data_IF_271262020227
#
_entry.id   IF_271262020227
#
_cell.length_a   1.000
_cell.length_b   1.000
_cell.length_c   1.000
_cell.angle_alpha   90.00
_cell.angle_beta   90.00
_cell.angle_gamma   90.00
#
_symmetry.space_group_name_H-M   'P 1'
#
loop_
_entity.id
_entity.type
_entity.pdbx_description
1 polymer ?
#
# COMPACT_ATOMS: atom_id res chain seq x y z
N UNK A 1 -4.04 -13.41 6.36
CA UNK A 1 -3.98 -13.77 4.49
C UNK A 1 -5.33 -12.87 4.68
N UNK A 2 -4.92 -12.54 3.52
CA UNK A 2 -6.29 -11.33 2.88
C UNK A 2 -7.11 -12.11 2.04
N UNK A 3 -8.36 -12.26 1.98
CA UNK A 3 -9.50 -12.44 1.71
C UNK A 3 -9.49 -12.33 -0.44
N UNK A 4 -9.24 -11.01 -0.08
CA UNK A 4 -8.74 -10.73 -1.70
C UNK A 4 -7.57 -10.43 -2.44
N UNK A 5 -7.54 -9.77 -3.09
CA UNK A 5 -6.44 -9.36 -3.97
C UNK A 5 -5.25 -8.58 -3.67
N UNK A 6 -6.49 -7.26 -2.66
CA UNK A 6 -5.78 -6.28 -2.16
C UNK A 6 -5.45 -6.29 -0.59
N UNK A 7 -4.64 -6.30 0.15
CA UNK A 7 -5.62 -5.96 1.39
C UNK A 7 -5.79 -5.46 2.01
N UNK A 8 -6.99 -5.38 3.17
CA UNK A 8 -7.25 -4.34 3.79
C UNK A 8 -6.22 -3.37 5.03
N UNK A 9 -6.64 -2.48 5.18
CA UNK A 9 -5.61 -2.02 6.19
C UNK A 9 -5.33 -2.66 7.77
N UNK A 10 -6.98 -3.20 7.87
CA UNK A 10 -6.99 -4.28 9.35
C UNK A 10 -6.12 -5.74 9.05
N UNK A 11 -6.02 -6.24 7.95
CA UNK A 11 -5.15 -7.44 7.40
C UNK A 11 -3.87 -6.48 7.40
N UNK A 12 -3.79 -5.53 6.63
CA UNK A 12 -2.41 -5.40 6.87
C UNK A 12 -1.20 -5.05 8.15
N UNK A 13 -2.58 -4.78 9.08
CA UNK A 13 -2.30 -4.36 10.50
C UNK A 13 -2.02 -5.63 11.51
N UNK A 14 -2.89 -6.45 11.19
CA UNK A 14 -2.25 -8.00 11.76
C UNK A 14 -1.09 -8.40 10.81
N UNK A 15 -0.90 -8.83 9.88
CA UNK A 15 0.15 -9.07 9.15
C UNK A 15 1.54 -8.31 9.76
N UNK A 16 1.95 -6.70 10.41
CA UNK A 16 2.33 -6.83 10.57
C UNK A 16 2.49 -6.38 12.09
N UNK A 17 1.84 -6.53 12.81
CA UNK A 17 1.61 -7.28 14.37
C UNK A 17 2.25 -8.50 14.65
N UNK A 18 2.08 -9.42 13.53
CA UNK A 18 2.65 -11.00 13.61
C UNK A 18 4.05 -10.67 13.52
N UNK A 19 4.56 -9.81 12.48
CA UNK A 19 6.06 -9.61 12.00
C UNK A 19 6.39 -8.88 13.11
N UNK A 20 6.11 -7.78 14.10
CA UNK A 20 6.54 -7.22 15.11
C UNK A 20 7.13 -8.16 16.62
N UNK A 21 6.03 -9.11 16.24
CA UNK A 21 5.92 -9.75 17.50
C UNK A 21 7.21 -11.22 17.04
N UNK A 22 7.67 -11.51 16.12
CA UNK A 22 8.66 -12.29 15.27
C UNK A 22 9.99 -12.14 15.30
N UNK A 23 9.79 -10.65 15.16
CA UNK A 23 11.32 -9.90 14.78
C UNK A 23 11.53 -8.57 15.68
N UNK A 24 10.78 -8.03 16.26
CA UNK A 24 10.79 -6.53 16.96
C UNK A 24 10.26 -5.80 16.23
N UNK A 25 10.28 -4.50 16.26
CA UNK A 25 9.95 -3.58 15.89
C UNK A 25 10.77 -2.39 14.85
N UNK A 26 10.61 -3.36 13.72
CA UNK A 26 11.79 -2.73 12.41
C UNK A 26 11.13 -1.70 11.82
N UNK A 27 12.02 -0.99 10.83
CA UNK A 27 11.40 0.14 10.38
C UNK A 27 10.93 -0.31 9.05
N UNK A 28 9.61 0.63 8.43
CA UNK A 28 9.11 -0.27 7.34
C UNK A 28 9.98 0.81 6.29
N UNK A 29 10.38 -0.17 5.31
CA UNK A 29 10.79 0.96 4.20
C UNK A 29 10.00 0.34 2.43
N UNK A 30 10.08 1.53 1.79
CA UNK A 30 9.12 1.74 0.41
C UNK A 30 10.44 1.60 -0.92
N UNK A 31 10.36 1.07 -1.53
CA UNK A 31 11.11 1.05 -2.45
C UNK A 31 10.36 2.52 -3.86
N UNK A 32 11.66 2.47 -3.77
CA UNK A 32 11.68 3.51 -5.29
C UNK A 32 12.14 2.93 -6.30
N UNK A 33 11.22 2.87 -7.45
CA UNK A 33 11.96 2.08 -8.54
C UNK A 33 12.33 3.61 -9.39
N UNK A 34 12.09 4.78 -8.92
CA UNK A 34 13.32 5.70 -9.86
C UNK A 34 14.63 5.77 -9.61
N UNK A 35 15.25 5.34 -8.11
CA UNK A 35 16.05 5.48 -8.07
C UNK A 35 16.81 4.03 -7.82
N UNK A 36 16.23 2.82 -7.53
CA UNK A 36 16.07 1.76 -6.88
C UNK A 36 16.70 1.46 -5.10
N UNK A 37 16.88 2.73 -4.74
CA UNK A 37 17.07 2.67 -3.34
C UNK A 37 15.28 2.83 -2.45
N UNK A 38 15.94 2.36 -1.36
CA UNK A 38 14.91 2.30 -0.46
C UNK A 38 14.44 3.86 0.63
N UNK A 39 13.21 3.76 0.96
CA UNK A 39 13.14 4.65 1.55
C UNK A 39 11.46 4.65 2.50
N UNK A 40 12.07 5.61 3.60
CA UNK A 40 10.80 5.36 5.32
C UNK A 40 9.18 5.21 4.44
N UNK A 41 8.50 4.28 4.58
CA UNK A 41 7.76 4.32 4.34
C UNK A 41 6.56 5.31 4.65
N UNK A 42 5.49 5.76 4.22
CA UNK A 42 4.86 6.71 4.29
C UNK A 42 3.33 6.48 3.80
N UNK A 43 2.26 6.25 5.20
CA UNK A 43 1.27 5.56 4.50
C UNK A 43 0.47 7.26 3.73
N UNK A 44 -0.33 7.04 2.68
CA UNK A 44 -0.93 8.27 2.37
C UNK A 44 -2.11 8.10 1.58
N UNK A 45 -3.26 8.63 1.72
CA UNK A 45 -4.65 8.68 0.73
C UNK A 45 -4.47 8.74 -0.04
N UNK A 46 -4.45 7.97 -1.23
CA UNK A 46 -4.87 8.93 -2.81
C UNK A 46 -6.46 8.56 -3.70
N UNK A 47 -6.55 8.86 -4.85
CA UNK A 47 -7.58 8.31 -5.30
C UNK A 47 -7.43 7.45 -6.51
N UNK A 48 -8.10 6.49 -6.57
CA UNK A 48 -7.15 5.43 -7.87
C UNK A 48 -8.93 4.90 -8.78
N UNK A 49 -8.31 5.03 -10.13
CA UNK A 49 -9.15 4.06 -10.91
C UNK A 49 -8.09 2.87 -11.60
N UNK A 50 -9.32 1.71 -12.00
CA UNK A 50 -8.46 0.33 -12.44
C UNK A 50 -8.07 1.25 -13.75
N UNK A 51 -6.04 0.47 -14.15
CA UNK A 51 -5.58 0.79 -15.06
C UNK A 51 -5.59 -0.21 -15.74
N UNK A 52 -6.90 -0.87 -16.76
CA UNK A 52 -6.79 -1.35 -18.08
C UNK A 52 -7.03 -2.81 -17.83
N UNK A 53 -5.80 -3.29 -16.76
CA UNK A 53 -5.37 -5.17 -16.38
C UNK A 53 -5.86 -4.89 -14.86
N UNK A 54 -6.51 -6.17 -14.45
CA UNK A 54 -7.04 -7.07 -13.14
C UNK A 54 -6.77 -6.19 -12.13
N UNK A 55 -5.01 -6.43 -12.03
CA UNK A 55 -4.48 -5.74 -10.85
C UNK A 55 -3.54 -4.62 -10.63
N UNK A 56 -3.93 -3.66 -11.46
CA UNK A 56 -3.49 -2.62 -12.10
C UNK A 56 -4.37 -1.17 -11.66
N UNK A 57 -3.59 -0.48 -11.20
CA UNK A 57 -4.45 0.74 -10.71
C UNK A 57 -3.50 2.05 -10.81
N UNK A 58 -3.94 3.40 -11.03
CA UNK A 58 -3.27 4.15 -11.55
C UNK A 58 -3.83 5.84 -10.49
N UNK A 59 -3.31 6.41 -10.32
CA UNK A 59 -3.65 7.48 -9.38
C UNK A 59 -4.85 8.26 -10.30
N UNK A 60 -5.48 9.09 -9.88
CA UNK A 60 -6.70 9.69 -10.38
C UNK A 60 -6.86 11.02 -9.45
N UNK A 61 -7.47 11.71 -10.10
CA UNK A 61 -7.71 13.49 -9.46
C UNK A 61 -9.54 13.21 -8.74
N UNK A 62 -9.39 13.85 -7.59
CA UNK A 62 -10.40 13.53 -6.85
C UNK A 62 -12.24 13.33 -7.84
N UNK A 63 -12.11 14.17 -8.65
CA UNK A 63 -13.38 14.04 -9.94
C UNK A 63 -13.16 13.18 -10.71
N UNK A 64 -12.27 12.29 -10.77
CA UNK A 64 -12.20 11.29 -11.36
C UNK A 64 -12.67 9.79 -11.30
N UNK A 65 -12.50 9.97 -9.59
CA UNK A 65 -13.03 8.57 -9.14
C UNK A 65 -13.60 9.02 -7.37
N UNK A 66 -13.95 7.97 -6.99
CA UNK A 66 -14.45 8.32 -5.83
C UNK A 66 -13.70 6.92 -4.81
N UNK A 67 -13.32 6.24 -5.48
CA UNK A 67 -12.21 4.90 -4.57
C UNK A 67 -11.04 5.40 -4.37
N UNK A 68 -10.72 5.30 -2.90
CA UNK A 68 -9.72 5.52 -2.21
C UNK A 68 -8.75 4.47 -1.78
N UNK A 69 -7.59 4.75 -1.90
CA UNK A 69 -6.81 3.64 -1.30
C UNK A 69 -5.60 4.34 -0.41
N UNK A 70 -5.16 3.37 0.39
CA UNK A 70 -3.99 3.76 1.48
C UNK A 70 -2.51 3.29 -0.10
N UNK A 71 -1.34 4.41 0.53
CA UNK A 71 -0.56 4.25 -0.54
C UNK A 71 0.46 4.34 0.04
N UNK A 72 1.80 3.19 -0.23
CA UNK A 72 2.88 3.60 1.15
C UNK A 72 3.70 3.91 -0.04
N UNK A 73 4.55 5.52 0.43
CA UNK A 73 5.51 5.82 -0.41
C UNK A 73 7.16 6.11 0.49
#
# INVERSE_FOLDING_TARGET
>A
MSAGLYPTISELVADLEALRRKHGDLPVLAHDVATDYFVAAEPEIDYMVPAGRSHYWRFAEPHESNIKAITLR
#
